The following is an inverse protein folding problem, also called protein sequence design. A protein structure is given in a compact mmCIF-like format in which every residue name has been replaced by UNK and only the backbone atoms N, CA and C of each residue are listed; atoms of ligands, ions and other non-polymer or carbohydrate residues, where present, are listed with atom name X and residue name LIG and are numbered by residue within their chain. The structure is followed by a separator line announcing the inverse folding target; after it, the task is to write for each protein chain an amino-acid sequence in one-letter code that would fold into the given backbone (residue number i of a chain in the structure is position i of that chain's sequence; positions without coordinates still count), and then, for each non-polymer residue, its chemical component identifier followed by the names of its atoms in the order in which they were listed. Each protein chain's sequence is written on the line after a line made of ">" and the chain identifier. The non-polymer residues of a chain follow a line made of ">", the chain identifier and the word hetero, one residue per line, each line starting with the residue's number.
data_IF_082291772996
#
_entry.id   IF_082291772996
#
_cell.length_a   1.000
_cell.length_b   1.000
_cell.length_c   1.000
_cell.angle_alpha   90.00
_cell.angle_beta   90.00
_cell.angle_gamma   90.00
#
_symmetry.space_group_name_H-M   'P 1'
#
loop_
_entity.id
_entity.type
_entity.pdbx_description
1 polymer ?
#
# COMPACT_ATOMS: atom_id res chain seq x y z
N UNK A 1 -9.16 -19.36 -6.18
CA UNK A 1 -10.26 -18.99 -5.29
C UNK A 1 -10.64 -18.20 -5.15
N UNK A 2 -10.98 -17.52 -5.19
CA UNK A 2 -12.18 -16.60 -4.67
C UNK A 2 -13.02 -15.86 -6.26
N UNK A 3 -12.81 -16.50 -7.59
CA UNK A 3 -13.06 -16.35 -8.76
C UNK A 3 -14.24 -17.74 -8.83
N UNK A 4 -12.94 -18.48 -8.45
CA UNK A 4 -14.11 -19.70 -8.62
C UNK A 4 -15.21 -20.02 -7.72
N UNK A 5 -14.93 -19.44 -6.45
CA UNK A 5 -16.18 -19.61 -5.30
C UNK A 5 -17.49 -18.74 -5.86
N UNK A 6 -17.19 -17.49 -6.02
CA UNK A 6 -17.50 -16.62 -6.56
C UNK A 6 -18.97 -17.27 -8.01
N UNK A 7 -18.57 -18.29 -8.58
CA UNK A 7 -19.01 -19.34 -9.58
C UNK A 7 -19.88 -20.04 -8.89
N UNK A 8 -19.99 -20.48 -7.63
CA UNK A 8 -20.13 -21.64 -6.97
C UNK A 8 -19.70 -23.02 -7.35
N UNK A 9 -18.19 -22.99 -7.37
CA UNK A 9 -17.40 -23.96 -7.52
C UNK A 9 -16.11 -23.78 -6.12
N UNK A 10 -16.70 -24.98 -5.62
CA UNK A 10 -15.57 -24.71 -4.25
C UNK A 10 -14.34 -24.75 -4.19
N UNK A 11 -13.40 -24.08 -3.56
CA UNK A 11 -11.85 -23.86 -3.18
C UNK A 11 -11.54 -24.37 -2.13
N UNK A 12 -9.98 -24.68 -1.88
CA UNK A 12 -9.46 -24.90 -0.93
C UNK A 12 -7.98 -24.27 -0.60
N UNK A 13 -7.19 -23.52 0.05
CA UNK A 13 -6.09 -23.33 -0.09
C UNK A 13 -5.59 -23.59 0.60
N UNK A 14 -3.80 -24.19 0.55
CA UNK A 14 -2.95 -24.15 0.80
C UNK A 14 -2.32 -23.07 2.01
N UNK A 15 -1.96 -22.65 3.19
CA UNK A 15 -1.96 -21.58 3.62
C UNK A 15 -1.28 -22.25 4.82
N UNK A 16 -0.12 -21.22 4.98
CA UNK A 16 0.96 -21.73 6.10
C UNK A 16 0.89 -21.09 7.31
N UNK A 17 0.63 -21.25 8.23
CA UNK A 17 0.50 -20.89 9.78
C UNK A 17 0.68 -19.28 9.67
N UNK A 18 1.76 -18.77 9.31
CA UNK A 18 2.02 -17.14 9.16
C UNK A 18 1.25 -16.04 8.44
N UNK A 19 0.79 -17.15 7.40
CA UNK A 19 0.06 -16.36 6.09
C UNK A 19 -1.86 -16.35 6.65
N UNK A 20 -2.02 -17.09 7.33
CA UNK A 20 -3.43 -17.50 7.87
C UNK A 20 -4.55 -15.71 7.80
N UNK A 21 -3.85 -14.72 8.27
CA UNK A 21 -4.40 -13.25 8.39
C UNK A 21 -4.28 -12.69 7.30
N UNK A 22 -3.49 -12.49 6.44
CA UNK A 22 -3.20 -12.49 5.37
C UNK A 22 -4.28 -13.26 4.22
N UNK A 23 -4.49 -14.27 4.31
CA UNK A 23 -5.31 -15.03 3.51
C UNK A 23 -6.79 -14.83 3.55
N UNK A 24 -6.87 -14.39 5.17
CA UNK A 24 -8.55 -14.32 5.18
C UNK A 24 -8.87 -12.93 4.46
N UNK A 25 -7.84 -11.53 4.97
CA UNK A 25 -8.31 -10.38 4.68
C UNK A 25 -8.11 -10.20 2.83
N UNK A 26 -7.01 -11.40 2.32
CA UNK A 26 -7.22 -11.38 0.85
C UNK A 26 -8.61 -11.52 1.00
N UNK A 27 -9.18 -12.57 1.21
CA UNK A 27 -10.45 -13.08 0.78
C UNK A 27 -11.70 -11.84 1.20
N UNK A 28 -11.61 -11.45 1.90
CA UNK A 28 -12.28 -10.21 2.19
C UNK A 28 -12.29 -9.20 1.36
N UNK A 29 -11.25 -8.75 0.79
CA UNK A 29 -10.84 -7.85 0.08
C UNK A 29 -11.66 -8.26 -1.32
N UNK A 30 -11.79 -9.55 -2.26
CA UNK A 30 -12.19 -9.99 -2.90
C UNK A 30 -14.11 -9.84 -3.10
N UNK A 31 -14.49 -9.90 -1.72
CA UNK A 31 -15.61 -10.18 -1.53
C UNK A 31 -16.17 -11.47 -1.13
N UNK A 32 -15.31 -12.54 -1.00
CA UNK A 32 -15.78 -13.89 -0.05
C UNK A 32 -14.86 -14.26 1.11
N UNK A 33 -16.25 -13.47 2.05
CA UNK A 33 -15.31 -13.43 3.63
C UNK A 33 -15.67 -14.89 3.97
N UNK A 34 -15.99 -16.50 3.64
CA UNK A 34 -15.66 -17.57 4.07
C UNK A 34 -15.19 -17.83 3.20
N UNK A 35 -13.70 -18.67 3.31
CA UNK A 35 -12.70 -19.51 2.42
C UNK A 35 -12.38 -20.55 3.22
N UNK A 36 -12.49 -21.56 2.73
CA UNK A 36 -11.86 -23.13 3.19
C UNK A 36 -10.16 -22.79 2.78
N UNK A 37 -9.85 -23.31 3.86
CA UNK A 37 -8.34 -23.08 4.29
C UNK A 37 -7.41 -24.71 4.93
N UNK A 38 -6.50 -25.29 4.12
CA UNK A 38 -5.41 -26.22 4.36
C UNK A 38 -4.55 -26.01 5.11
N UNK A 39 -4.48 -25.88 6.83
CA UNK A 39 -3.24 -24.96 7.16
C UNK A 39 -2.18 -25.67 7.76
N UNK A 40 -0.81 -25.73 6.92
CA UNK A 40 0.20 -26.19 6.85
C UNK A 40 1.22 -24.91 8.51
N UNK A 41 1.86 -25.84 9.00
CA UNK A 41 3.16 -25.57 9.64
C UNK A 41 4.05 -24.43 8.90
N UNK A 42 4.37 -24.55 8.03
CA UNK A 42 5.08 -23.55 6.99
C UNK A 42 4.61 -23.45 5.59
N UNK A 43 5.08 -22.92 4.70
CA UNK A 43 5.43 -22.78 3.56
C UNK A 43 5.72 -23.79 2.42
N UNK A 44 5.06 -24.51 1.72
CA UNK A 44 5.71 -25.45 0.62
C UNK A 44 7.17 -25.56 0.22
N UNK A 45 7.73 -24.02 -0.06
CA UNK A 45 8.70 -23.35 -0.70
C UNK A 45 10.01 -23.74 0.50
N UNK A 46 11.21 -24.01 -0.19
CA UNK A 46 12.03 -24.35 0.59
C UNK A 46 12.08 -25.36 1.46
N UNK A 47 11.08 -26.81 1.06
CA UNK A 47 11.27 -27.67 1.74
C UNK A 47 12.27 -29.21 0.85
N UNK A 48 12.44 -29.79 1.74
CA UNK A 48 12.63 -31.15 0.95
C UNK A 48 11.22 -31.89 0.61
N UNK A 49 11.05 -32.71 -0.52
CA UNK A 49 10.22 -33.37 -1.29
C UNK A 49 9.47 -34.00 -0.51
N UNK A 50 10.56 -34.80 0.29
CA UNK A 50 9.50 -35.73 1.71
C UNK A 50 9.21 -35.09 2.42
N UNK A 51 9.56 -33.95 2.65
CA UNK A 51 8.94 -32.36 4.06
C UNK A 51 7.94 -32.06 3.68
N UNK A 52 7.94 -31.88 2.02
CA UNK A 52 6.45 -31.63 1.48
C UNK A 52 5.11 -32.85 1.26
N UNK A 53 6.10 -33.53 1.20
CA UNK A 53 4.68 -34.79 0.81
C UNK A 53 4.17 -35.13 2.54
N UNK A 54 4.97 -35.07 3.62
CA UNK A 54 4.95 -35.45 4.91
C UNK A 54 3.63 -34.15 5.46
N UNK A 55 3.80 -32.78 5.19
CA UNK A 55 2.73 -31.79 4.86
C UNK A 55 1.67 -32.20 4.18
N UNK A 56 1.33 -32.17 3.16
CA UNK A 56 0.42 -32.56 1.97
C UNK A 56 -0.34 -33.84 3.10
N UNK A 57 0.09 -34.83 2.97
CA UNK A 57 -0.40 -35.79 3.95
C UNK A 57 -0.94 -35.55 5.26
N UNK A 58 -0.64 -34.87 6.30
CA UNK A 58 -0.95 -34.32 7.17
C UNK A 58 -2.13 -33.62 6.90
N UNK A 59 -2.50 -32.94 5.91
CA UNK A 59 -3.09 -31.78 5.67
C UNK A 59 -4.41 -32.36 4.30
N UNK A 60 -4.35 -33.36 3.89
CA UNK A 60 -5.35 -33.80 3.39
C UNK A 60 -6.64 -33.72 3.50
N UNK A 61 -6.73 -34.58 5.32
CA UNK A 61 -8.28 -34.29 5.21
C UNK A 61 -8.79 -32.82 5.40
N UNK A 62 -8.14 -31.85 5.53
CA UNK A 62 -8.63 -30.46 5.57
C UNK A 62 -8.96 -30.24 4.57
N UNK A 63 -7.67 -30.57 3.29
CA UNK A 63 -8.89 -30.32 2.10
C UNK A 63 -9.83 -30.89 1.57
N UNK A 64 -9.95 -32.29 2.01
CA UNK A 64 -11.48 -32.80 1.89
C UNK A 64 -12.99 -32.21 2.51
N UNK A 65 -12.48 -31.89 3.57
CA UNK A 65 -13.38 -31.22 4.37
C UNK A 65 -13.61 -29.72 3.99
N UNK A 66 -12.74 -29.15 3.45
CA UNK A 66 -13.26 -27.83 2.94
C UNK A 66 -13.58 -27.78 1.61
N UNK A 67 -13.52 -28.98 0.57
CA UNK A 67 -14.10 -29.41 -1.20
C UNK A 67 -15.66 -29.53 -0.60
N UNK A 68 -16.21 -30.60 0.74
CA UNK A 68 -16.99 -31.41 0.37
C UNK A 68 -17.87 -30.54 1.97
N UNK A 69 -17.71 -29.60 2.67
CA UNK A 69 -18.56 -28.58 3.67
C UNK A 69 -18.57 -27.25 3.24
N UNK A 70 -19.25 -26.61 3.63
CA UNK A 70 -19.71 -25.25 3.14
C UNK A 70 -18.72 -24.50 3.83
N UNK A 71 -18.06 -23.55 4.51
CA UNK A 71 -16.98 -22.94 4.77
C UNK A 71 -17.31 -21.94 6.07
N UNK A 72 -17.25 -22.54 7.22
CA UNK A 72 -17.64 -21.69 8.34
C UNK A 72 -17.18 -20.19 8.32
N UNK A 73 -17.75 -19.00 8.65
CA UNK A 73 -16.92 -17.56 8.46
C UNK A 73 -16.24 -17.86 9.98
N UNK A 74 -14.63 -17.79 9.67
CA UNK A 74 -13.65 -17.73 10.61
C UNK A 74 -14.01 -15.55 11.09
N UNK A 75 -13.58 -16.40 12.61
CA UNK A 75 -13.79 -14.97 13.45
C UNK A 75 -13.28 -13.24 12.77
N UNK A 76 -14.10 -12.30 12.77
CA UNK A 76 -13.82 -11.32 12.03
C UNK A 76 -11.99 -11.01 12.71
N UNK A 77 -11.33 -10.29 11.63
CA UNK A 77 -9.83 -10.61 12.13
C UNK A 77 -10.05 -9.03 12.45
N UNK A 78 -9.17 -8.05 13.04
CA UNK A 78 -8.80 -7.01 13.29
C UNK A 78 -8.02 -6.67 12.22
N UNK A 79 -8.53 -5.49 11.28
CA UNK A 79 -8.04 -4.88 10.33
C UNK A 79 -6.43 -4.33 10.53
N UNK A 80 -6.22 -4.00 11.86
CA UNK A 80 -4.37 -3.72 12.18
C UNK A 80 -4.51 -2.26 12.20
N UNK A 81 -5.13 -1.89 11.22
CA UNK A 81 -5.18 -0.40 11.37
C UNK A 81 -6.75 -0.13 11.26
N UNK A 82 -6.45 1.50 11.72
CA UNK A 82 -8.05 2.19 11.71
C UNK A 82 -8.64 2.49 10.84
N UNK A 83 -9.89 2.32 10.46
CA UNK A 83 -10.69 3.24 9.46
C UNK A 83 -11.97 4.09 9.85
N UNK A 84 -11.93 5.17 9.34
CA UNK A 84 -12.43 6.45 9.76
C UNK A 84 -13.70 7.05 8.77
N UNK A 85 -15.04 6.90 8.89
CA UNK A 85 -16.06 7.22 7.78
C UNK A 85 -16.04 9.11 7.23
N UNK A 86 -15.64 9.41 8.81
CA UNK A 86 -15.54 11.01 8.84
C UNK A 86 -14.47 11.70 7.73
N UNK A 87 -15.22 12.66 7.00
CA UNK A 87 -14.80 12.97 5.84
C UNK A 87 -13.63 13.95 6.45
N UNK A 88 -13.77 14.91 7.69
CA UNK A 88 -13.00 15.93 7.98
C UNK A 88 -12.85 15.51 9.54
N UNK A 89 -10.91 15.13 9.87
CA UNK A 89 -10.77 15.23 11.28
C UNK A 89 -10.39 16.60 12.07
N UNK A 90 -10.83 16.94 12.84
CA UNK A 90 -10.09 17.57 13.89
C UNK A 90 -9.49 17.22 15.00
N UNK A 91 -8.43 18.00 15.20
CA UNK A 91 -7.28 17.93 16.34
C UNK A 91 -7.32 18.74 16.99
N UNK A 92 -7.34 19.14 18.23
CA UNK A 92 -6.77 19.84 19.24
C UNK A 92 -5.85 20.02 20.08
N UNK A 93 -5.18 20.92 20.32
CA UNK A 93 -4.03 21.02 21.19
C UNK A 93 -3.75 22.13 21.86
N UNK A 94 -2.76 22.78 22.80
CA UNK A 94 -2.47 24.21 23.27
C UNK A 94 -2.74 24.87 21.92
N UNK A 95 -1.62 25.15 21.36
CA UNK A 95 -0.95 25.75 20.15
C UNK A 95 -0.99 24.55 18.98
N UNK A 96 -0.77 25.67 17.93
CA UNK A 96 -1.11 24.74 16.52
C UNK A 96 -0.04 23.95 16.20
N UNK A 97 1.42 24.31 17.06
CA UNK A 97 2.13 23.24 16.62
C UNK A 97 1.89 21.71 17.99
N UNK A 98 1.00 21.75 18.60
CA UNK A 98 1.14 20.77 19.82
C UNK A 98 0.26 20.18 18.68
N UNK A 99 -0.87 20.97 18.18
CA UNK A 99 -2.27 20.64 17.36
C UNK A 99 -1.36 19.53 16.18
N UNK A 100 -0.57 19.97 15.83
CA UNK A 100 0.18 18.85 14.46
C UNK A 100 0.86 17.86 15.48
N UNK A 101 1.14 18.06 16.55
CA UNK A 101 2.24 16.40 17.43
C UNK A 101 1.07 16.17 17.29
N UNK A 102 -0.08 16.28 17.89
CA UNK A 102 -1.11 15.49 18.35
C UNK A 102 -2.35 14.68 17.11
N UNK A 103 -2.08 16.01 16.35
CA UNK A 103 -2.39 14.67 14.87
C UNK A 103 -1.41 13.45 14.47
N UNK A 104 -0.17 13.76 14.46
CA UNK A 104 0.89 12.73 14.22
C UNK A 104 0.97 11.74 14.90
N UNK A 105 0.95 12.09 15.93
CA UNK A 105 0.97 10.63 17.26
C UNK A 105 -0.60 10.07 16.83
N UNK A 106 -1.75 10.41 16.68
CA UNK A 106 -2.92 9.94 15.97
C UNK A 106 -2.33 8.97 14.80
N UNK A 107 -2.06 9.86 13.84
CA UNK A 107 -1.77 8.90 12.48
C UNK A 107 -1.03 7.88 12.54
N UNK A 108 -0.12 7.76 13.59
CA UNK A 108 1.26 6.90 14.04
C UNK A 108 0.04 5.82 14.19
N UNK A 109 -0.38 6.21 15.93
CA UNK A 109 -1.87 4.90 16.20
C UNK A 109 -2.64 4.25 15.32
N UNK A 110 -2.66 4.73 13.88
CA UNK A 110 -3.88 4.61 13.15
C UNK A 110 -2.99 3.60 11.92
N UNK A 111 -1.61 3.97 11.91
CA UNK A 111 -0.58 3.48 10.82
C UNK A 111 -0.91 4.29 9.57
N UNK A 112 -1.69 5.37 9.51
CA UNK A 112 -1.94 6.45 8.75
C UNK A 112 -0.45 6.82 8.39
N UNK A 113 0.38 6.64 9.02
CA UNK A 113 1.86 7.14 9.07
C UNK A 113 2.78 6.49 8.62
N UNK A 114 4.18 7.03 7.46
CA UNK A 114 5.41 6.19 7.26
C UNK A 114 6.37 6.31 8.20
N UNK A 115 6.21 6.87 9.55
CA UNK A 115 6.69 6.81 10.58
C UNK A 115 7.76 8.09 10.16
N UNK A 116 7.83 8.98 9.57
CA UNK A 116 7.66 10.68 9.25
C UNK A 116 6.89 11.30 9.58
N UNK A 117 7.40 12.70 10.05
CA UNK A 117 6.32 13.49 10.32
C UNK A 117 5.59 14.12 9.15
N UNK A 118 4.00 14.26 9.17
CA UNK A 118 3.61 14.62 8.33
C UNK A 118 2.76 16.00 8.34
N UNK A 119 3.24 16.68 7.23
CA UNK A 119 2.30 17.79 7.16
C UNK A 119 0.77 17.85 7.09
N UNK A 120 0.35 18.57 8.15
CA UNK A 120 -1.28 18.19 8.06
C UNK A 120 -2.00 18.62 6.99
N UNK A 121 -2.81 17.89 6.18
CA UNK A 121 -4.07 17.77 4.56
C UNK A 121 -5.08 18.79 4.92
N UNK A 122 -4.46 19.51 5.59
CA UNK A 122 -5.67 20.45 5.76
C UNK A 122 -6.95 21.09 4.56
N UNK A 123 -7.37 21.43 4.71
CA UNK A 123 -8.15 22.08 3.06
C UNK A 123 -8.15 22.69 2.21
N UNK A 124 -7.44 23.72 2.79
CA UNK A 124 -6.50 24.59 2.00
C UNK A 124 -5.32 24.75 1.31
N UNK A 125 -4.58 23.28 2.20
CA UNK A 125 -3.23 22.86 1.83
C UNK A 125 -3.43 22.06 0.83
N UNK A 126 -4.61 21.30 0.57
CA UNK A 126 -5.08 19.97 -0.52
C UNK A 126 -5.78 20.88 -1.62
N UNK A 127 -6.48 22.06 -1.39
CA UNK A 127 -6.95 23.16 -2.68
C UNK A 127 -5.80 23.51 -3.34
N UNK A 128 -4.70 23.84 -2.90
CA UNK A 128 -3.36 24.26 -2.95
C UNK A 128 -2.40 23.39 -3.99
N UNK A 129 -2.50 22.45 -3.41
CA UNK A 129 -2.08 21.19 -3.93
C UNK A 129 -2.96 20.60 -5.31
N UNK A 130 -3.97 21.08 -5.37
CA UNK A 130 -4.64 20.69 -6.63
C UNK A 130 -4.47 21.83 -7.98
N UNK A 131 -3.37 22.81 -7.82
CA UNK A 131 -3.63 24.51 -8.44
C UNK A 131 -2.49 23.07 -9.65
N UNK A 132 -1.85 22.09 -8.81
CA UNK A 132 -0.91 21.80 -9.91
C UNK A 132 -1.38 20.72 -10.95
N UNK A 133 -2.34 20.70 -10.96
CA UNK A 133 -3.27 19.84 -11.93
C UNK A 133 -5.00 20.43 -12.40
N UNK A 134 -4.76 20.15 -14.03
CA UNK A 134 -6.11 20.20 -14.04
C UNK A 134 -7.55 19.26 -14.03
N UNK A 135 -7.36 17.94 -13.68
CA UNK A 135 -8.09 17.08 -13.62
C UNK A 135 -8.62 17.35 -12.40
N UNK A 136 -10.09 17.07 -12.50
CA UNK A 136 -11.10 17.11 -11.60
C UNK A 136 -10.95 16.39 -10.43
N UNK A 137 -11.43 16.76 -9.02
CA UNK A 137 -10.57 16.46 -7.85
C UNK A 137 -11.15 15.17 -7.87
N UNK A 138 -12.43 14.65 -8.33
CA UNK A 138 -13.04 13.26 -8.01
C UNK A 138 -12.90 12.28 -9.36
N UNK A 139 -11.95 13.06 -9.71
CA UNK A 139 -11.45 11.70 -10.96
C UNK A 139 -10.79 10.85 -10.03
N UNK A 140 -11.05 9.48 -10.61
CA UNK A 140 -10.79 8.14 -10.39
C UNK A 140 -9.80 7.96 -11.27
N UNK A 141 -7.80 8.26 -10.89
CA UNK A 141 -6.79 7.87 -11.74
C UNK A 141 -6.82 6.51 -11.68
N UNK A 142 -7.27 5.86 -10.77
CA UNK A 142 -7.51 4.13 -10.47
C UNK A 142 -8.06 3.56 -9.27
N UNK A 143 -7.69 1.92 -9.14
CA UNK A 143 -8.01 1.46 -8.22
C UNK A 143 -7.06 0.74 -7.33
N UNK A 144 -6.55 0.87 -6.38
CA UNK A 144 -5.36 0.29 -5.94
C UNK A 144 -5.06 -0.73 -5.33
N UNK A 145 -4.35 -2.26 -5.63
CA UNK A 145 -4.34 -3.44 -4.77
C UNK A 145 -3.17 -3.14 -3.68
N UNK A 146 -3.48 -4.03 -2.79
CA UNK A 146 -4.03 -4.85 -2.61
C UNK A 146 -5.92 -4.63 -1.84
N UNK A 147 -5.79 -3.38 -1.29
CA UNK A 147 -7.08 -2.71 -0.69
C UNK A 147 -8.21 -2.58 -0.99
N UNK A 148 -8.28 -2.64 -2.85
CA UNK A 148 -8.76 -1.78 -3.78
C UNK A 148 -9.36 -0.43 -3.45
N UNK A 149 -8.84 0.40 -2.66
CA UNK A 149 -8.73 1.63 -2.54
C UNK A 149 -8.71 2.30 -3.79
N UNK A 150 -10.09 3.30 -3.86
CA UNK A 150 -10.13 4.23 -5.08
C UNK A 150 -9.52 5.74 -4.76
N UNK A 151 -8.34 5.62 -6.19
CA UNK A 151 -7.38 6.71 -5.74
C UNK A 151 -7.79 7.56 -6.22
N UNK A 152 -8.70 8.53 -6.18
CA UNK A 152 -9.24 10.40 -7.02
C UNK A 152 -8.27 11.03 -6.93
N UNK A 153 -7.95 12.13 -7.71
CA UNK A 153 -6.76 12.87 -7.06
C UNK A 153 -6.46 13.67 -6.47
N UNK A 154 -8.10 13.94 -6.01
CA UNK A 154 -7.65 14.67 -4.31
C UNK A 154 -7.38 13.87 -3.33
N UNK A 155 -7.92 12.60 -2.96
CA UNK A 155 -6.97 11.70 -2.31
C UNK A 155 -5.22 11.53 -2.45
N UNK A 156 -4.83 10.98 -3.84
CA UNK A 156 -3.50 11.61 -3.78
C UNK A 156 -2.55 12.88 -4.13
N UNK A 157 -3.42 14.35 -4.01
CA UNK A 157 -3.06 15.47 -3.37
C UNK A 157 -3.36 15.52 -1.69
N UNK A 158 -3.72 14.70 -1.36
CA UNK A 158 -4.07 14.71 0.27
C UNK A 158 -2.56 14.12 0.91
N UNK A 159 -2.12 12.54 0.26
CA UNK A 159 -1.04 12.19 0.20
C UNK A 159 0.84 13.00 -0.34
N UNK A 160 0.29 13.33 -1.35
CA UNK A 160 1.12 14.70 -1.75
C UNK A 160 1.47 16.03 -0.86
N UNK A 161 0.45 16.12 0.32
CA UNK A 161 0.51 17.07 1.07
C UNK A 161 1.32 16.87 2.53
N UNK A 162 0.85 15.46 3.09
CA UNK A 162 1.51 14.70 3.96
C UNK A 162 3.12 14.50 3.56
N UNK A 163 3.22 14.11 2.58
CA UNK A 163 4.53 14.01 2.48
C UNK A 163 5.32 15.17 2.03
N UNK A 164 5.00 16.26 1.82
CA UNK A 164 5.23 17.48 1.73
C UNK A 164 5.48 18.17 0.62
N UNK A 165 4.91 17.43 -0.41
CA UNK A 165 4.90 18.03 -1.92
C UNK A 165 4.67 19.32 -2.21
N UNK A 166 5.10 20.17 -3.74
CA UNK A 166 4.72 21.03 -4.01
C UNK A 166 3.71 20.79 -4.64
N UNK A 167 3.06 21.54 -5.45
CA UNK A 167 1.36 21.52 -6.27
C UNK A 167 2.23 21.30 -8.00
N UNK A 168 3.22 21.91 -8.29
CA UNK A 168 3.94 21.18 -9.35
C UNK A 168 4.24 19.94 -9.31
N UNK A 169 4.60 19.39 -8.57
CA UNK A 169 4.89 17.68 -8.27
C UNK A 169 3.63 16.75 -8.56
N UNK A 170 2.30 17.28 -8.94
CA UNK A 170 1.02 16.41 -8.82
C UNK A 170 0.98 15.71 -9.81
N UNK A 171 1.53 16.49 -11.60
CA UNK A 171 1.27 15.68 -12.88
C UNK A 171 2.14 14.26 -13.15
N UNK A 172 3.82 14.51 -12.37
CA UNK A 172 4.08 13.47 -12.41
C UNK A 172 3.94 12.34 -10.91
N UNK A 173 3.18 12.82 -9.91
CA UNK A 173 2.60 11.97 -8.49
C UNK A 173 1.44 10.98 -9.72
N UNK A 174 0.30 11.82 -10.26
CA UNK A 174 -0.77 11.19 -10.49
C UNK A 174 -0.07 10.39 -11.76
N UNK A 175 0.88 10.66 -12.74
CA UNK A 175 1.21 9.55 -13.54
C UNK A 175 2.11 8.40 -12.71
N UNK A 176 2.17 8.49 -11.31
CA UNK A 176 3.24 7.70 -10.85
C UNK A 176 2.44 6.35 -10.61
N UNK A 177 1.21 6.94 -10.07
CA UNK A 177 -0.04 6.29 -9.43
C UNK A 177 -0.71 5.52 -10.46
N UNK A 178 -0.80 6.32 -11.68
CA UNK A 178 -0.78 5.21 -12.68
C UNK A 178 -0.20 4.28 -13.36
N UNK A 179 0.68 4.24 -13.14
CA UNK A 179 1.79 3.73 -13.86
C UNK A 179 2.04 2.12 -12.61
N UNK A 180 1.53 2.43 -11.72
CA UNK A 180 2.25 1.16 -10.49
C UNK A 180 0.97 0.34 -10.35
N UNK A 181 -0.19 0.99 -11.06
CA UNK A 181 -1.23 0.08 -10.96
C UNK A 181 -1.46 -0.59 -12.96
N UNK A 182 -0.51 -0.38 -13.62
CA UNK A 182 -0.23 -1.09 -15.01
C UNK A 182 -0.14 -2.83 -14.19
N UNK A 183 -0.69 -3.30 -14.78
CA UNK A 183 -0.82 -4.71 -14.79
C UNK A 183 0.64 -5.35 -14.79
N UNK A 184 1.75 -5.69 -15.64
CA UNK A 184 3.17 -5.86 -15.55
C UNK A 184 3.65 -5.48 -14.53
N UNK A 185 3.40 -4.52 -13.78
CA UNK A 185 3.84 -3.96 -12.25
C UNK A 185 3.73 -4.72 -11.55
N UNK A 186 2.74 -5.68 -10.92
CA UNK A 186 1.99 -6.76 -10.61
C UNK A 186 2.41 -6.17 -8.91
N UNK A 187 1.58 -5.27 -9.02
CA UNK A 187 1.98 -4.42 -7.68
C UNK A 187 0.96 -5.55 -6.65
N UNK A 188 0.19 -6.31 -6.32
CA UNK A 188 -0.28 -6.37 -5.23
C UNK A 188 0.54 -7.47 -4.84
N UNK A 189 1.35 -8.69 -5.76
CA UNK A 189 2.70 -9.51 -5.78
C UNK A 189 3.79 -8.54 -5.24
N UNK A 190 4.18 -7.56 -5.43
CA UNK A 190 5.11 -6.51 -4.73
C UNK A 190 4.95 -6.42 -3.29
N UNK A 191 3.23 -5.84 -3.49
CA UNK A 191 3.22 -5.18 -1.68
C UNK A 191 3.13 -6.25 -0.77
N UNK A 192 2.26 -7.18 -1.11
CA UNK A 192 2.35 -8.35 -0.48
C UNK A 192 3.83 -9.13 -0.07
N UNK A 193 4.36 -9.25 -0.56
CA UNK A 193 5.77 -10.20 -0.71
C UNK A 193 6.46 -10.18 0.81
N UNK A 194 6.98 -11.34 1.34
CA UNK A 194 7.79 -10.98 1.88
C UNK A 194 9.30 -10.34 1.78
N UNK A 195 9.23 -9.82 0.67
CA UNK A 195 10.62 -9.03 0.07
C UNK A 195 10.37 -7.59 0.13
N UNK A 196 11.45 -6.68 0.09
CA UNK A 196 11.21 -5.24 0.17
C UNK A 196 11.61 -4.74 -0.74
N UNK A 197 10.12 -4.87 -1.16
CA UNK A 197 10.08 -3.96 -2.80
C UNK A 197 9.33 -2.55 -2.74
N UNK A 198 10.05 -1.31 -3.37
CA UNK A 198 10.18 -0.45 -3.86
C UNK A 198 10.07 -0.11 -5.07
N UNK A 199 8.36 0.68 -6.07
CA UNK A 199 8.85 1.02 -7.05
C UNK A 199 9.67 2.13 -7.01
N UNK A 200 10.59 1.97 -7.93
CA UNK A 200 11.37 3.18 -8.57
C UNK A 200 11.24 4.45 -9.47
N UNK A 201 10.37 5.66 -9.31
CA UNK A 201 9.92 6.36 -9.82
C UNK A 201 11.28 6.89 -11.10
N UNK A 202 11.42 6.50 -11.80
CA UNK A 202 12.10 7.52 -13.16
C UNK A 202 11.29 8.62 -14.06
N UNK A 203 11.97 9.61 -13.68
CA UNK A 203 11.32 10.85 -14.31
C UNK A 203 12.40 10.78 -15.56
N UNK A 204 11.74 11.18 -17.16
CA UNK A 204 12.63 11.74 -17.82
C UNK A 204 11.80 12.27 -19.00
N UNK A 205 12.24 13.72 -19.23
CA UNK A 205 12.24 14.60 -20.02
C UNK A 205 12.18 16.05 -19.55
N UNK A 206 11.78 17.00 -20.30
CA UNK A 206 12.07 18.51 -19.64
C UNK A 206 11.22 18.68 -17.97
N UNK A 207 10.33 17.86 -18.14
CA UNK A 207 9.54 17.88 -16.42
C UNK A 207 10.60 17.85 -15.42
N UNK A 208 11.25 16.72 -15.74
CA UNK A 208 12.52 16.34 -14.67
C UNK A 208 13.26 17.67 -14.19
N UNK A 209 13.73 18.49 -15.32
CA UNK A 209 14.27 19.68 -15.15
C UNK A 209 13.90 20.51 -14.65
N UNK A 210 12.52 21.11 -14.95
CA UNK A 210 11.70 22.19 -14.27
C UNK A 210 11.28 21.80 -13.06
N UNK A 211 11.48 20.33 -12.23
CA UNK A 211 10.82 20.29 -10.97
C UNK A 211 12.07 19.80 -10.35
N UNK A 212 13.43 20.54 -10.86
CA UNK A 212 14.45 20.02 -10.27
C UNK A 212 14.70 18.75 -9.73
N UNK A 213 14.16 17.72 -10.00
CA UNK A 213 14.34 16.03 -10.28
C UNK A 213 15.33 15.76 -10.30
N UNK A 214 16.42 15.30 -9.29
CA UNK A 214 18.01 15.06 -9.07
C UNK A 214 18.25 13.56 -9.77
N UNK A 215 19.34 13.80 -10.96
CA UNK A 215 19.92 12.86 -11.78
C UNK A 215 21.12 12.69 -11.51
N UNK A 216 22.44 13.54 -10.70
CA UNK A 216 23.29 13.64 -10.59
C UNK A 216 24.38 12.93 -9.48
N UNK A 217 24.92 13.92 -8.68
CA UNK A 217 25.08 13.21 -7.43
C UNK A 217 24.37 12.61 -6.97
N UNK A 218 24.23 11.78 -6.08
CA UNK A 218 23.39 11.39 -4.69
C UNK A 218 21.72 11.33 -5.45
N UNK A 219 21.49 11.10 -6.36
CA UNK A 219 20.05 11.10 -7.26
C UNK A 219 19.38 10.09 -6.27
N UNK A 220 19.81 9.29 -5.70
CA UNK A 220 18.89 8.40 -5.11
C UNK A 220 19.03 8.43 -3.52
N UNK A 221 19.75 9.44 -2.98
CA UNK A 221 19.79 10.07 -1.94
C UNK A 221 19.85 11.57 -1.21
N UNK A 222 20.00 11.61 -0.19
CA UNK A 222 19.31 12.96 1.03
C UNK A 222 19.58 14.19 0.01
N UNK A 223 19.07 15.27 0.51
CA UNK A 223 20.03 16.58 0.41
C UNK A 223 18.93 17.28 -0.01
N UNK A 224 19.14 18.66 -0.06
CA UNK A 224 18.30 19.95 -0.54
C UNK A 224 17.98 20.17 -1.84
N UNK A 225 19.32 19.26 -2.81
CA UNK A 225 19.21 18.91 -3.89
C UNK A 225 18.62 17.91 -4.58
N UNK A 226 17.89 17.17 -3.84
CA UNK A 226 16.74 15.51 -3.58
C UNK A 226 15.47 15.84 -2.81
N UNK A 227 15.41 16.93 -2.73
CA UNK A 227 14.05 17.26 -2.08
C UNK A 227 13.12 16.76 -3.28
N UNK A 228 12.58 17.18 -4.54
CA UNK A 228 11.80 17.45 -5.60
C UNK A 228 11.80 15.44 -5.37
N UNK A 229 12.62 14.72 -5.32
CA UNK A 229 13.01 13.08 -5.48
C UNK A 229 12.37 12.44 -4.17
N UNK A 230 12.76 12.83 -3.11
CA UNK A 230 12.41 12.67 -1.55
C UNK A 230 11.01 13.02 -1.63
N UNK A 231 10.58 13.91 -1.48
CA UNK A 231 8.81 13.98 -1.41
C UNK A 231 7.78 13.22 -2.16
N UNK A 232 8.37 13.31 -3.33
CA UNK A 232 7.78 12.83 -4.62
C UNK A 232 7.49 10.98 -4.58
N UNK A 233 8.80 10.23 -3.97
CA UNK A 233 8.83 9.04 -3.50
C UNK A 233 8.17 8.62 -2.40
N UNK A 234 8.19 9.47 -1.58
CA UNK A 234 7.65 9.31 -0.09
C UNK A 234 5.85 9.37 -0.22
N UNK A 235 5.62 10.26 -1.29
CA UNK A 235 3.82 10.72 -1.31
C UNK A 235 3.77 9.29 -2.17
N UNK A 236 4.51 8.80 -3.17
CA UNK A 236 3.88 7.37 -3.63
C UNK A 236 3.37 6.38 -2.59
N UNK A 237 4.71 5.89 -1.54
CA UNK A 237 4.52 5.18 -0.13
C UNK A 237 3.32 5.90 0.17
N UNK A 238 2.94 6.64 0.23
CA UNK A 238 2.22 7.19 1.41
C UNK A 238 -0.07 7.01 0.59
N UNK A 239 0.62 7.27 -0.87
CA UNK A 239 -0.69 6.64 -1.31
C UNK A 239 -0.50 5.24 -1.29
N UNK A 240 -0.03 4.45 -1.46
CA UNK A 240 0.55 3.10 -1.58
C UNK A 240 0.05 2.34 0.00
N UNK A 241 0.13 3.35 1.12
CA UNK A 241 -0.17 2.80 2.21
C UNK A 241 -1.86 3.43 2.16
N UNK A 242 -2.26 4.73 2.17
CA UNK A 242 -3.60 5.22 2.89
C UNK A 242 -4.49 4.66 1.57
N UNK A 243 -4.18 4.68 0.53
CA UNK A 243 -5.32 4.26 -0.63
C UNK A 243 -5.21 2.89 -1.04
N UNK A 244 -3.90 2.46 -1.10
CA UNK A 244 -3.63 0.86 -1.76
C UNK A 244 -3.39 -0.13 -0.67
N UNK A 245 -3.61 0.79 0.54
CA UNK A 245 -3.70 -0.27 2.22
C UNK A 245 -2.85 -1.39 2.37
N UNK A 246 -1.46 -0.33 1.73
CA UNK A 246 -0.08 -1.58 1.99
C UNK A 246 0.14 -1.19 3.45
N UNK A 247 0.32 -1.68 4.42
CA UNK A 247 0.17 -1.40 5.63
C UNK A 247 1.03 -2.26 6.13
N UNK A 248 2.46 -1.83 6.97
CA UNK A 248 3.07 -3.17 7.06
C UNK A 248 2.87 -3.98 8.34
N UNK A 249 3.03 -5.69 8.25
CA UNK A 249 2.50 -6.39 9.17
C UNK A 249 1.23 -6.73 9.01
N UNK A 250 0.31 -5.81 8.45
CA UNK A 250 -1.18 -6.10 7.99
C UNK A 250 -1.38 -6.96 6.06
N UNK A 251 -0.87 -6.03 5.20
CA UNK A 251 -0.95 -6.54 3.92
C UNK A 251 0.48 -6.56 3.29
N UNK A 252 1.59 -5.45 3.68
CA UNK A 252 2.64 -5.51 3.71
C UNK A 252 3.69 -6.37 4.40
N UNK A 253 4.04 -7.79 4.37
CA UNK A 253 4.47 -8.71 4.74
C UNK A 253 5.88 -8.67 4.89
N UNK A 254 6.34 -7.62 4.57
CA UNK A 254 8.15 -7.53 4.20
C UNK A 254 9.05 -7.86 5.61
N UNK A 255 9.85 -8.86 5.70
CA UNK A 255 10.56 -9.62 6.81
C UNK A 255 11.41 -8.71 7.49
N UNK A 256 12.37 -7.98 6.86
CA UNK A 256 13.36 -6.98 6.98
C UNK A 256 13.22 -5.57 6.68
N UNK A 257 12.27 -5.40 6.11
CA UNK A 257 12.38 -4.02 5.63
C UNK A 257 13.79 -3.24 4.35
N UNK A 258 13.18 -2.17 3.83
CA UNK A 258 14.76 -1.93 3.13
C UNK A 258 14.12 -0.09 3.51
N UNK A 259 15.30 0.81 3.50
CA UNK A 259 15.27 2.44 3.58
C UNK A 259 14.52 2.88 2.30
N UNK A 260 14.53 2.29 1.28
CA UNK A 260 13.88 2.39 -0.88
C UNK A 260 12.67 2.50 -0.19
N UNK A 261 11.66 1.66 0.88
CA UNK A 261 10.58 1.56 0.95
C UNK A 261 9.89 3.42 1.26
N UNK A 262 10.49 4.04 2.05
CA UNK A 262 10.22 4.88 2.40
C UNK A 262 10.36 6.15 0.82
N UNK A 263 10.97 6.22 -0.07
CA UNK A 263 11.12 7.03 -0.85
C UNK A 263 12.31 6.38 -2.22
N UNK A 264 11.99 6.35 -3.15
CA UNK A 264 12.76 5.92 -4.27
C UNK A 264 12.61 6.84 -5.70
N UNK A 265 13.20 7.58 -6.24
CA UNK A 265 12.60 8.82 -7.18
C UNK A 265 14.25 9.57 -7.47
N UNK A 266 13.92 9.07 -9.03
CA UNK A 266 15.37 9.91 -9.99
C UNK A 266 14.64 10.17 -11.20
N UNK A 267 15.66 11.45 -11.73
CA UNK A 267 15.22 11.60 -13.34
C UNK A 267 16.13 10.99 -13.86
N UNK A 268 16.01 10.75 -15.03
CA UNK A 268 17.56 10.40 -16.00
C UNK A 268 18.33 11.17 -16.20
N UNK A 269 19.28 10.68 -16.44
CA UNK A 269 20.21 11.17 -17.25
C UNK A 269 20.68 12.04 -18.56
N UNK A 270 19.42 12.87 -19.13
CA UNK A 270 19.62 12.85 -21.11
C UNK A 270 20.21 14.56 -21.12
#
# INVERSE_FOLDING_TARGET
>A
MVEFEKRGVPTVSWVAEGFIRDAIRSAENFGVPTVAMATMPSPFTNQSPGGVESMVSAGIDQVIQGLTEPPERGPAVDAGFTTITEPMLNFEGKDLLDTMEVMNRQFLEWRWSDGFPLVPPTPDRVERMMAGTTRDPQDVVTTLEPGFGVATVEKIAANAVMAGCRPEHMPVLITAVECISEPVIYLRNKAMSTGPHAPLILVNGPIAKELNINYGVCALGPGSISYANSVIGRALRLVMMNVGFTYPGVSDMDTIGSPIKYSLCAAENT
#
